data_IF_220057648328
#
_entry.id   IF_220057648328
#
_cell.length_a   1.000
_cell.length_b   1.000
_cell.length_c   1.000
_cell.angle_alpha   90.00
_cell.angle_beta   90.00
_cell.angle_gamma   90.00
#
_symmetry.space_group_name_H-M   'P 1'
#
loop_
_entity.id
_entity.type
_entity.pdbx_description
1 polymer ?
#
# COMPACT_ATOMS: atom_id res chain seq x y z
N UNK A 1 4.34 12.69 3.81
CA UNK A 1 3.81 12.81 2.30
C UNK A 1 2.34 12.94 2.03
N UNK A 2 1.83 13.87 1.28
CA UNK A 2 0.77 14.50 1.47
C UNK A 2 0.22 13.82 0.01
N UNK A 3 -0.51 13.44 -0.41
CA UNK A 3 -1.24 13.61 -2.15
C UNK A 3 -2.31 14.42 -2.13
N UNK A 4 -2.02 15.08 -3.20
CA UNK A 4 -3.55 15.80 -3.45
C UNK A 4 -3.24 16.32 -5.03
N UNK A 5 -3.10 16.71 -6.07
CA UNK A 5 -4.80 16.72 -6.06
C UNK A 5 -5.27 15.60 -7.02
N UNK A 6 -4.59 14.27 -7.03
CA UNK A 6 -4.78 13.44 -8.01
C UNK A 6 -5.03 11.61 -6.77
N UNK A 7 -5.16 11.80 -5.93
CA UNK A 7 -5.42 10.94 -5.29
C UNK A 7 -4.30 10.20 -4.24
N UNK A 8 -4.75 10.09 -3.11
CA UNK A 8 -4.10 9.40 -1.39
C UNK A 8 -3.81 10.71 -0.48
N UNK A 9 -5.15 10.76 0.27
CA UNK A 9 -4.85 11.55 0.95
C UNK A 9 -3.76 11.71 2.33
N UNK A 10 -3.63 10.30 2.55
CA UNK A 10 -2.78 9.85 3.34
C UNK A 10 -2.32 8.46 3.46
N UNK A 11 -0.54 8.66 2.96
CA UNK A 11 -0.12 6.94 2.55
C UNK A 11 0.46 6.00 3.17
N UNK A 12 0.38 4.58 3.44
CA UNK A 12 0.71 3.71 3.89
C UNK A 12 2.15 4.06 4.53
N UNK A 13 3.22 3.17 5.68
CA UNK A 13 4.20 2.84 4.92
C UNK A 13 4.48 1.94 3.59
N UNK A 14 5.45 2.34 2.68
CA UNK A 14 5.40 1.52 1.62
C UNK A 14 6.95 0.95 1.97
N UNK A 15 6.85 -0.36 1.97
CA UNK A 15 7.68 -1.38 1.25
C UNK A 15 8.27 -1.40 0.19
N UNK A 16 8.64 -1.21 -0.83
CA UNK A 16 9.33 -1.49 -2.01
C UNK A 16 10.01 -2.65 -2.21
N UNK A 17 9.93 -3.80 -2.73
CA UNK A 17 10.24 -4.90 -2.60
C UNK A 17 10.74 -5.55 -4.19
N UNK A 18 11.97 -5.63 -4.57
CA UNK A 18 12.65 -5.93 -6.09
C UNK A 18 12.61 -7.72 -5.30
N UNK A 19 11.90 -8.33 -6.11
CA UNK A 19 12.12 -9.97 -6.01
C UNK A 19 11.29 -10.13 -4.68
N UNK A 20 9.80 -9.98 -4.61
CA UNK A 20 9.03 -10.36 -3.92
C UNK A 20 8.97 -12.07 -3.52
N UNK A 21 8.88 -12.74 -2.46
CA UNK A 21 9.59 -13.98 -2.17
C UNK A 21 7.93 -14.41 -2.39
N UNK A 22 7.38 -15.58 -3.39
CA UNK A 22 5.98 -16.06 -3.80
C UNK A 22 4.93 -16.33 -2.73
N UNK A 23 5.28 -16.78 -1.86
CA UNK A 23 4.69 -17.34 -1.12
C UNK A 23 4.12 -15.53 -0.18
N UNK A 24 4.48 -14.73 -0.14
CA UNK A 24 4.03 -13.31 -0.07
C UNK A 24 2.77 -12.80 -1.02
N UNK A 25 1.46 -13.28 -1.56
CA UNK A 25 1.15 -13.53 -2.17
C UNK A 25 -0.14 -12.10 -1.64
N UNK A 26 -1.64 -12.31 -2.51
CA UNK A 26 -2.52 -11.25 -2.39
C UNK A 26 -3.07 -11.42 -0.72
N UNK A 27 -3.42 -12.42 -0.41
CA UNK A 27 -3.80 -12.28 1.40
C UNK A 27 -2.51 -11.60 2.34
N UNK A 28 -1.76 -12.58 2.34
CA UNK A 28 -0.37 -12.08 2.95
C UNK A 28 0.00 -10.37 2.58
N UNK A 29 -0.47 -9.47 1.82
CA UNK A 29 -0.51 -7.77 1.12
C UNK A 29 -1.34 -7.26 1.86
N UNK A 30 -2.50 -8.43 1.70
CA UNK A 30 -3.56 -7.34 2.72
C UNK A 30 -3.43 -7.65 4.03
N UNK A 31 -3.02 -8.61 4.48
CA UNK A 31 -2.99 -8.19 6.06
C UNK A 31 -1.87 -7.82 6.57
N UNK A 32 -0.66 -7.27 5.60
CA UNK A 32 -0.18 -5.93 5.71
C UNK A 32 -0.80 -4.24 5.88
N UNK A 33 -1.11 -4.53 4.85
CA UNK A 33 -2.17 -3.27 4.45
C UNK A 33 -3.02 -2.82 6.01
N UNK A 34 -3.96 -3.79 6.49
CA UNK A 34 -4.50 -3.95 7.72
C UNK A 34 -3.63 -3.19 8.55
N UNK A 35 -2.33 -2.92 8.34
CA UNK A 35 -1.31 -2.64 9.45
C UNK A 35 -0.54 -1.81 9.50
N UNK A 36 -1.52 -0.95 8.19
CA UNK A 36 -0.88 0.25 7.68
C UNK A 36 0.90 0.28 6.86
N UNK A 37 0.75 -0.99 6.13
CA UNK A 37 1.83 -1.37 5.69
C UNK A 37 1.36 -1.66 4.04
N UNK A 38 1.81 -1.03 2.68
CA UNK A 38 1.80 -1.67 1.46
C UNK A 38 3.33 -1.75 1.18
N UNK A 39 2.75 -2.85 0.36
CA UNK A 39 4.00 -3.79 -0.06
C UNK A 39 3.74 -3.57 -1.75
N UNK A 40 4.72 -2.78 -1.89
CA UNK A 40 4.92 -2.53 -3.50
C UNK A 40 6.30 -3.80 -3.91
N UNK A 41 5.62 -4.65 -4.72
CA UNK A 41 6.43 -5.41 -5.83
C UNK A 41 7.18 -4.46 -7.09
N UNK A 42 8.04 -4.22 -7.12
CA UNK A 42 9.14 -3.30 -7.39
C UNK A 42 9.46 -4.78 -8.70
N UNK A 43 9.62 -4.04 -10.13
CA UNK A 43 10.06 -4.51 -11.02
C UNK A 43 11.77 -4.08 -11.29
N UNK A 44 12.46 -4.80 -12.54
CA UNK A 44 13.49 -4.20 -12.72
C UNK A 44 13.59 -3.01 -13.59
N UNK A 45 12.63 -3.41 -14.28
CA UNK A 45 11.95 -1.70 -15.13
C UNK A 45 12.15 -0.49 -14.54
N UNK A 46 11.51 -0.52 -12.72
CA UNK A 46 11.00 -0.04 -12.11
C UNK A 46 12.16 0.87 -10.79
N UNK A 47 13.63 -0.12 -11.06
CA UNK A 47 14.66 0.62 -10.14
C UNK A 47 15.04 1.89 -10.35
N UNK A 48 15.22 2.62 -11.68
CA UNK A 48 15.63 3.53 -12.04
C UNK A 48 15.03 4.71 -11.45
N UNK A 49 13.51 4.26 -11.48
CA UNK A 49 12.34 5.42 -10.74
C UNK A 49 11.81 5.27 -9.13
N UNK A 50 12.84 4.31 -8.75
CA UNK A 50 12.68 4.43 -7.16
C UNK A 50 12.82 5.46 -6.32
N UNK A 51 13.60 6.43 -6.54
CA UNK A 51 13.73 7.07 -5.85
C UNK A 51 12.76 8.36 -5.96
N UNK A 52 11.78 8.54 -6.56
CA UNK A 52 10.55 9.76 -6.77
C UNK A 52 9.54 8.91 -5.61
N UNK A 53 9.87 7.64 -4.73
CA UNK A 53 8.91 7.26 -3.86
C UNK A 53 9.47 7.21 -2.80
N UNK A 54 10.87 7.55 -2.54
CA UNK A 54 11.79 7.58 -1.54
C UNK A 54 11.43 8.72 -0.66
N UNK A 55 11.30 8.41 0.68
CA UNK A 55 10.69 9.59 1.82
C UNK A 55 11.19 8.90 3.06
N UNK A 56 10.89 9.26 4.31
CA UNK A 56 10.77 8.85 5.31
C UNK A 56 9.62 7.71 5.91
N UNK A 57 8.93 7.41 5.29
CA UNK A 57 7.89 5.91 5.43
C UNK A 57 8.51 5.18 4.16
N UNK A 58 9.04 4.95 3.74
CA UNK A 58 9.08 4.21 2.41
C UNK A 58 10.66 3.49 2.77
N UNK A 59 10.63 2.23 2.35
CA UNK A 59 11.75 0.89 2.57
C UNK A 59 11.90 0.21 1.57
N UNK A 60 13.12 -0.47 1.26
CA UNK A 60 13.39 -0.95 0.14
C UNK A 60 13.93 -2.02 0.15
N UNK A 61 13.11 -3.02 -0.09
CA UNK A 61 14.24 -4.76 -0.20
C UNK A 61 14.46 -5.07 -1.80
N UNK A 62 15.62 -5.75 -1.47
CA UNK A 62 16.60 -6.20 -2.66
C UNK A 62 16.78 -7.59 -2.69
N UNK A 63 16.20 -8.34 -3.39
CA UNK A 63 16.38 -10.21 -3.77
C UNK A 63 17.71 -10.35 -4.13
N UNK A 64 18.40 -10.25 -3.74
CA UNK A 64 19.95 -10.78 -4.52
C UNK A 64 19.82 -11.43 -5.69
N UNK A 65 19.44 -13.00 -5.56
CA UNK A 65 18.81 -14.28 -5.77
C UNK A 65 18.27 -13.78 -7.40
N UNK A 66 17.19 -12.95 -7.20
CA UNK A 66 16.18 -12.49 -8.55
C UNK A 66 17.12 -11.59 -9.03
N UNK A 67 17.53 -10.87 -7.99
CA UNK A 67 18.70 -9.91 -9.17
C UNK A 67 19.65 -11.05 -10.23
N UNK A 68 20.12 -11.84 -9.48
CA UNK A 68 21.25 -12.52 -10.41
C UNK A 68 20.52 -13.41 -11.29
N UNK A 69 18.66 -13.79 -11.11
CA UNK A 69 18.44 -14.20 -12.56
C UNK A 69 18.64 -13.57 -14.13
N UNK A 70 18.67 -12.64 -13.55
CA UNK A 70 19.02 -11.55 -15.19
C UNK A 70 20.47 -11.83 -15.76
N UNK A 71 21.36 -12.21 -15.31
CA UNK A 71 22.94 -12.45 -15.51
C UNK A 71 22.69 -13.96 -16.28
N UNK A 72 22.90 -14.08 -17.47
CA UNK A 72 23.24 -15.55 -18.33
C UNK A 72 24.36 -16.79 -17.91
N UNK A 73 25.20 -15.95 -16.77
CA UNK A 73 25.43 -17.13 -16.10
C UNK A 73 26.44 -16.57 -14.41
N UNK A 74 25.51 -17.17 -13.10
CA UNK A 74 26.02 -16.32 -11.91
C UNK A 74 27.26 -17.15 -11.67
N UNK A 75 28.67 -16.91 -12.03
CA UNK A 75 29.76 -17.78 -11.36
C UNK A 75 29.63 -16.60 -10.28
N UNK A 76 30.62 -16.92 -9.55
CA UNK A 76 30.63 -16.19 -7.84
C UNK A 76 31.00 -14.90 -8.34
N UNK A 77 32.43 -14.77 -9.35
CA UNK A 77 33.02 -13.16 -9.69
C UNK A 77 31.96 -12.69 -9.97
N UNK A 78 30.60 -12.94 -10.81
CA UNK A 78 29.89 -12.31 -11.66
C UNK A 78 28.98 -11.91 -10.45
N UNK A 79 28.34 -12.55 -9.42
CA UNK A 79 27.73 -12.20 -8.01
C UNK A 79 28.18 -11.30 -7.27
N UNK A 80 29.57 -11.24 -7.19
CA UNK A 80 30.52 -10.05 -6.70
C UNK A 80 30.38 -8.88 -7.69
N UNK A 81 30.98 -8.92 -8.47
CA UNK A 81 30.59 -7.52 -9.75
C UNK A 81 29.06 -7.30 -9.76
N UNK A 82 28.05 -7.57 -9.62
CA UNK A 82 26.82 -7.23 -9.50
C UNK A 82 26.67 -6.62 -8.06
N UNK A 83 26.74 -7.83 -6.83
CA UNK A 83 26.51 -6.78 -5.66
C UNK A 83 27.22 -5.65 -5.78
N UNK A 84 28.92 -5.39 -6.06
CA UNK A 84 29.26 -3.72 -6.19
C UNK A 84 28.35 -2.87 -6.46
N UNK A 85 27.75 -3.21 -7.83
CA UNK A 85 27.09 -2.26 -8.89
C UNK A 85 25.17 -2.35 -7.86
N UNK A 86 24.86 -2.84 -7.28
CA UNK A 86 24.36 -2.88 -6.36
C UNK A 86 24.35 -1.49 -5.23
N UNK A 87 25.06 -2.20 -4.85
CA UNK A 87 25.76 -1.67 -3.94
C UNK A 87 25.89 0.02 -4.16
N UNK A 88 26.47 0.21 -5.54
CA UNK A 88 26.70 1.80 -5.72
C UNK A 88 25.35 2.42 -6.48
N UNK A 89 24.46 1.60 -6.19
CA UNK A 89 23.32 1.72 -6.83
C UNK A 89 22.42 2.63 -5.44
N UNK A 90 22.67 1.76 -4.32
CA UNK A 90 21.70 2.18 -3.00
C UNK A 90 22.34 3.08 -2.35
N UNK A 91 23.81 2.81 -2.05
CA UNK A 91 24.67 4.20 -1.73
C UNK A 91 24.21 5.48 -2.55
N UNK A 92 24.41 5.85 -3.96
CA UNK A 92 23.95 6.60 -4.77
C UNK A 92 22.20 7.46 -4.06
N UNK A 93 21.45 6.55 -3.95
CA UNK A 93 20.24 6.02 -3.52
C UNK A 93 19.80 6.70 -2.19
N UNK A 94 19.45 5.38 -1.29
CA UNK A 94 19.16 5.09 0.36
C UNK A 94 19.24 4.76 0.76
N UNK A 95 20.87 4.50 1.54
CA UNK A 95 21.49 3.30 1.92
C UNK A 95 20.83 2.95 3.42
N UNK A 96 20.15 4.24 4.05
CA UNK A 96 19.65 3.81 5.60
C UNK A 96 18.41 2.90 5.53
N UNK A 97 17.85 3.70 4.35
CA UNK A 97 16.22 2.94 3.70
C UNK A 97 16.04 1.79 3.63
N UNK A 98 17.35 0.96 3.45
CA UNK A 98 17.24 -0.39 2.01
C UNK A 98 18.50 -1.60 3.02
N UNK A 99 17.36 -2.85 2.67
CA UNK A 99 18.21 -3.86 2.83
C UNK A 99 18.09 -4.97 1.92
N UNK A 100 18.98 -5.59 2.14
CA UNK A 100 19.92 -6.79 0.83
C UNK A 100 19.50 -7.90 1.37
N UNK A 101 19.18 -9.16 0.83
CA UNK A 101 19.10 -10.29 1.38
C UNK A 101 18.84 -11.41 0.08
N UNK A 102 19.46 -12.38 0.72
CA UNK A 102 19.78 -13.53 -0.30
C UNK A 102 19.59 -14.82 -0.04
N UNK A 103 19.86 -16.00 -0.57
CA UNK A 103 20.02 -17.50 -0.50
C UNK A 103 21.70 -18.10 0.06
N UNK A 104 22.65 -17.01 -0.58
CA UNK A 104 23.80 -17.74 -1.17
C UNK A 104 24.66 -17.18 0.11
N UNK A 105 25.43 -18.45 1.01
CA UNK A 105 25.89 -18.11 1.86
C UNK A 105 27.21 -18.30 1.74
N UNK A 106 28.09 -16.84 1.74
CA UNK A 106 29.26 -16.43 1.67
C UNK A 106 29.63 -15.37 2.32
N UNK A 107 30.64 -15.03 3.01
CA UNK A 107 31.19 -13.86 4.06
C UNK A 107 31.59 -12.98 3.42
N UNK A 108 32.60 -12.89 2.44
CA UNK A 108 32.95 -11.80 1.38
C UNK A 108 32.02 -10.87 1.04
N UNK A 109 30.68 -11.39 0.45
CA UNK A 109 29.27 -10.31 0.08
C UNK A 109 29.14 -10.22 1.84
N UNK A 110 29.08 -10.35 2.88
CA UNK A 110 28.45 -9.84 3.97
C UNK A 110 29.54 -8.52 4.44
N UNK A 111 30.63 -8.97 4.38
CA UNK A 111 31.74 -8.09 4.24
C UNK A 111 31.49 -6.54 3.57
N UNK A 112 31.20 -7.12 2.15
CA UNK A 112 31.26 -6.09 1.27
C UNK A 112 30.09 -5.23 1.38
N UNK A 113 29.11 -5.83 1.62
CA UNK A 113 27.91 -5.23 2.44
C UNK A 113 27.48 -4.23 3.65
N UNK A 114 28.44 -4.83 4.57
CA UNK A 114 28.71 -4.26 5.59
C UNK A 114 29.51 -3.22 5.70
N UNK A 115 30.67 -3.06 4.95
CA UNK A 115 31.86 -2.21 4.90
C UNK A 115 30.61 -0.85 4.15
N UNK A 116 29.89 -0.72 3.71
CA UNK A 116 28.73 -0.26 2.74
C UNK A 116 28.24 0.43 3.74
N UNK A 117 27.85 -0.01 5.02
CA UNK A 117 26.59 0.53 5.46
C UNK A 117 25.41 -0.30 5.50
N UNK A 118 25.09 -1.03 4.76
CA UNK A 118 23.89 -1.45 3.79
C UNK A 118 23.35 -3.04 4.79
N UNK A 119 22.27 -2.96 5.20
CA UNK A 119 21.64 -4.33 6.31
C UNK A 119 21.69 -5.26 4.69
N UNK A 120 22.34 -6.78 5.38
CA UNK A 120 22.62 -7.86 4.36
C UNK A 120 22.23 -8.76 5.28
N UNK A 121 21.34 -9.73 4.59
CA UNK A 121 20.72 -11.14 5.56
C UNK A 121 21.01 -12.16 4.47
N UNK A 122 21.18 -13.12 4.78
CA UNK A 122 21.70 -15.02 4.47
C UNK A 122 20.73 -15.58 4.86
N UNK A 123 19.61 -15.17 4.64
CA UNK A 123 18.03 -16.01 4.69
C UNK A 123 17.54 -17.04 3.81
N UNK A 124 17.29 -18.22 3.76
CA UNK A 124 16.20 -18.50 2.45
C UNK A 124 14.67 -17.80 2.94
N UNK A 125 13.90 -17.14 2.15
CA UNK A 125 12.91 -16.16 2.71
C UNK A 125 11.48 -17.39 1.49
N UNK A 126 11.50 -18.56 0.81
CA UNK A 126 10.99 -19.38 0.35
C UNK A 126 10.01 -19.97 1.63
N UNK A 127 10.66 -20.16 2.45
CA UNK A 127 9.73 -20.65 4.12
C UNK A 127 8.99 -19.14 4.65
N UNK A 128 7.79 -19.62 4.81
CA UNK A 128 6.89 -18.12 4.63
C UNK A 128 7.06 -17.79 6.58
N UNK A 129 7.54 -18.52 7.60
CA UNK A 129 8.03 -17.83 9.00
C UNK A 129 9.11 -16.96 9.15
N UNK A 130 10.16 -17.31 7.80
CA UNK A 130 10.97 -16.33 7.85
C UNK A 130 10.96 -15.12 7.50
N UNK A 131 10.37 -15.11 5.99
CA UNK A 131 9.93 -13.82 5.59
C UNK A 131 9.27 -13.21 6.56
N UNK A 132 8.09 -13.55 7.05
CA UNK A 132 7.44 -12.48 8.54
C UNK A 132 8.20 -12.54 9.22
N UNK A 133 9.34 -12.71 10.03
CA UNK A 133 10.19 -12.13 10.91
C UNK A 133 11.09 -11.57 9.91
N UNK A 134 11.50 -12.04 8.77
CA UNK A 134 12.42 -10.36 8.34
C UNK A 134 11.59 -9.10 8.13
N UNK A 135 10.32 -9.71 7.88
CA UNK A 135 9.35 -8.14 7.26
C UNK A 135 9.10 -7.19 8.84
N UNK A 136 8.96 -8.14 9.63
CA UNK A 136 8.24 -7.66 11.31
C UNK A 136 9.91 -7.35 11.75
N UNK A 137 11.12 -7.95 11.78
CA UNK A 137 11.62 -7.59 12.85
C UNK A 137 13.08 -6.80 11.73
N UNK A 138 13.16 -6.71 10.87
CA UNK A 138 14.35 -6.28 10.32
C UNK A 138 13.74 -5.10 9.16
N UNK A 139 12.43 -5.23 8.23
CA UNK A 139 12.44 -4.39 7.29
C UNK A 139 11.32 -3.24 7.71
N UNK A 140 10.61 -3.24 8.71
CA UNK A 140 9.88 -2.52 9.11
C UNK A 140 10.52 -1.32 10.33
N UNK A 141 11.92 -1.54 11.04
CA UNK A 141 12.52 -0.57 11.63
C UNK A 141 13.28 0.31 10.43
N UNK A 142 13.49 -0.34 8.88
CA UNK A 142 14.23 0.18 8.17
C UNK A 142 13.50 1.37 7.83
N UNK A 143 11.89 1.51 8.08
CA UNK A 143 10.98 2.17 7.34
C UNK A 143 10.93 3.69 8.24
N UNK A 144 11.77 4.20 9.01
CA UNK A 144 12.21 5.11 9.68
C UNK A 144 11.32 4.83 11.14
N UNK A 145 11.51 4.50 12.23
CA UNK A 145 11.66 5.16 13.85
C UNK A 145 9.82 5.65 14.00
N UNK A 146 9.07 4.65 14.53
CA UNK A 146 7.94 5.36 15.30
C UNK A 146 7.89 6.22 15.55
N UNK A 147 7.43 7.61 15.11
CA UNK A 147 7.06 9.01 15.20
C UNK A 147 5.73 9.36 14.63
N UNK A 148 5.09 8.63 13.83
CA UNK A 148 3.82 8.89 13.57
C UNK A 148 2.80 7.97 14.21
N UNK A 149 2.30 8.46 14.74
CA UNK A 149 0.98 8.10 15.85
C UNK A 149 0.13 6.87 15.20
N UNK A 150 0.42 5.46 15.03
CA UNK A 150 -0.13 4.74 14.63
C UNK A 150 -1.45 4.99 14.12
N UNK A 151 -2.09 5.70 12.49
CA UNK A 151 -3.97 5.48 12.27
C UNK A 151 -3.97 4.34 12.46
N UNK A 152 -4.96 3.77 13.38
CA UNK A 152 -5.67 2.91 13.38
C UNK A 152 -5.57 1.98 11.76
N UNK A 153 -5.83 2.91 10.35
CA UNK A 153 -6.38 2.17 8.66
C UNK A 153 -5.38 3.33 8.30
N UNK A 154 -5.00 2.74 6.54
CA UNK A 154 -4.52 3.52 5.77
C UNK A 154 -5.82 4.21 5.11
N UNK A 155 -5.87 5.25 4.70
CA UNK A 155 -7.20 5.92 3.70
C UNK A 155 -6.33 6.76 2.41
N UNK A 156 -7.41 5.31 1.44
CA UNK A 156 -6.81 5.94 -0.26
C UNK A 156 -7.51 6.83 -0.84
N UNK A 157 -7.33 8.34 -1.23
CA UNK A 157 -8.63 8.90 -2.21
C UNK A 157 -8.29 8.08 -3.30
N UNK A 158 -9.33 8.10 -4.13
CA UNK A 158 -9.63 7.35 -5.56
C UNK A 158 -9.38 8.68 -6.50
N UNK A 159 -8.65 8.51 -7.31
CA UNK A 159 -8.65 9.51 -9.01
C UNK A 159 -10.57 9.58 -8.81
N UNK A 160 -10.71 10.00 -10.03
CA UNK A 160 -12.15 11.13 -10.02
C UNK A 160 -12.44 9.62 -10.90
N UNK A 161 -11.53 8.90 -12.08
CA UNK A 161 -12.25 8.33 -13.04
C UNK A 161 -12.63 6.71 -12.49
N UNK A 162 -12.52 6.69 -11.25
CA UNK A 162 -12.93 5.44 -10.73
C UNK A 162 -14.29 5.23 -10.75
N UNK A 163 -15.20 6.46 -10.81
CA UNK A 163 -16.61 6.29 -10.64
C UNK A 163 -17.01 5.50 -9.57
N UNK A 164 -16.78 5.35 -8.81
CA UNK A 164 -17.47 4.49 -7.78
C UNK A 164 -18.94 5.42 -7.22
N UNK A 165 -20.32 4.96 -7.45
CA UNK A 165 -21.44 5.31 -6.83
C UNK A 165 -21.28 4.16 -5.71
N UNK A 166 -21.92 5.06 -4.72
CA UNK A 166 -22.27 4.67 -2.85
C UNK A 166 -24.05 5.14 -2.83
N UNK A 167 -24.06 3.95 -2.15
CA UNK A 167 -26.00 3.78 -1.64
C UNK A 167 -25.53 3.76 -0.12
N UNK A 168 -26.26 4.33 0.22
CA UNK A 168 -26.14 4.34 1.81
C UNK A 168 -27.72 4.39 2.29
N UNK A 169 -27.89 3.52 2.99
CA UNK A 169 -29.08 2.77 3.32
C UNK A 169 -29.67 3.10 4.62
N UNK A 170 -29.99 3.95 5.19
CA UNK A 170 -29.57 4.44 7.03
C UNK A 170 -31.97 3.92 6.88
N UNK A 171 -32.21 2.96 7.85
CA UNK A 171 -33.57 2.60 8.56
C UNK A 171 -34.10 4.03 9.65
N UNK A 172 -35.33 4.15 9.59
CA UNK A 172 -35.95 5.39 10.01
C UNK A 172 -37.02 5.13 10.12
N UNK A 173 -37.96 4.86 10.63
CA UNK A 173 -39.86 4.82 11.24
C UNK A 173 -39.81 3.35 10.59
N UNK A 174 -39.29 2.58 10.63
CA UNK A 174 -39.20 1.10 9.82
C UNK A 174 -39.20 0.86 8.34
N UNK A 175 -38.47 1.58 7.84
CA UNK A 175 -38.44 1.87 6.23
C UNK A 175 -36.57 2.45 6.00
N UNK A 176 -36.18 1.46 4.95
CA UNK A 176 -35.04 2.23 4.37
C UNK A 176 -35.44 3.18 3.55
N UNK A 177 -34.77 3.96 3.73
CA UNK A 177 -34.05 5.34 3.21
C UNK A 177 -32.58 5.66 2.37
N UNK A 178 -32.99 5.19 1.27
CA UNK A 178 -31.59 5.50 -0.10
C UNK A 178 -31.18 6.67 -0.10
N UNK A 179 -29.53 6.90 0.09
CA UNK A 179 -28.74 8.27 -0.05
C UNK A 179 -28.19 7.84 -1.13
N UNK A 180 -27.89 8.77 -2.04
CA UNK A 180 -26.88 8.31 -3.35
C UNK A 180 -25.44 9.21 -3.05
N UNK A 181 -24.54 8.89 -3.70
CA UNK A 181 -23.64 9.37 -4.00
C UNK A 181 -22.35 9.25 -4.90
N UNK A 182 -21.02 10.07 -4.97
CA UNK A 182 -19.63 9.13 -5.33
C UNK A 182 -19.10 9.18 -4.44
N UNK A 183 -17.83 7.80 -4.57
CA UNK A 183 -17.07 7.67 -3.25
C UNK A 183 -15.79 9.14 -3.67
N UNK A 184 -15.70 9.42 -2.27
CA UNK A 184 -14.81 10.78 -2.26
C UNK A 184 -13.00 9.82 -2.04
N UNK A 185 -13.31 9.31 -0.73
CA UNK A 185 -11.87 8.44 -0.20
C UNK A 185 -12.61 6.86 0.33
N UNK A 186 -11.64 6.07 0.35
CA UNK A 186 -11.64 4.94 0.70
C UNK A 186 -10.81 4.16 1.58
N UNK A 187 -11.09 4.06 2.73
CA UNK A 187 -9.80 2.94 3.89
C UNK A 187 -10.80 1.57 4.11
N UNK A 188 -9.66 1.03 4.99
CA UNK A 188 -10.39 -0.39 4.96
C UNK A 188 -11.23 -0.11 6.05
N UNK A 189 -11.08 0.91 6.85
CA UNK A 189 -12.04 0.88 8.05
C UNK A 189 -13.37 2.20 8.01
N UNK A 190 -13.64 2.89 6.76
CA UNK A 190 -14.13 4.20 6.29
C UNK A 190 -14.25 4.30 5.08
N UNK A 191 -14.84 5.52 4.73
CA UNK A 191 -15.62 5.87 3.35
C UNK A 191 -15.90 7.29 3.89
N UNK A 192 -15.63 7.91 2.58
CA UNK A 192 -15.91 9.40 2.48
C UNK A 192 -17.12 9.06 1.10
N UNK A 193 -18.15 9.94 1.21
CA UNK A 193 -19.01 10.14 0.06
C UNK A 193 -19.57 11.26 0.24
N UNK A 194 -19.71 11.98 -1.02
CA UNK A 194 -19.92 13.34 -1.42
C UNK A 194 -21.51 12.94 -2.21
N UNK A 195 -22.20 13.58 -1.84
CA UNK A 195 -23.60 13.21 -2.08
C UNK A 195 -24.48 14.04 -2.93
N UNK A 196 -25.19 13.06 -3.72
CA UNK A 196 -25.37 14.26 -5.22
C UNK A 196 -26.82 15.09 -4.83
N UNK A 197 -27.74 15.02 -4.04
CA UNK A 197 -28.48 16.25 -3.41
C UNK A 197 -27.76 16.91 -2.02
N UNK A 198 -27.90 18.11 -1.73
CA UNK A 198 -27.88 18.43 -0.52
C UNK A 198 -29.07 17.91 0.70
N UNK A 199 -30.17 18.01 0.08
CA UNK A 199 -31.31 17.28 1.23
C UNK A 199 -31.02 15.73 1.53
N UNK A 200 -30.25 14.83 0.27
CA UNK A 200 -29.98 13.57 1.28
C UNK A 200 -29.09 14.07 2.33
N UNK A 201 -28.15 14.84 3.03
CA UNK A 201 -27.89 14.88 3.98
C UNK A 201 -28.59 15.17 5.36
N UNK A 202 -29.70 15.84 5.51
CA UNK A 202 -31.04 15.76 6.13
C UNK A 202 -31.05 14.40 6.53
N UNK A 203 -31.07 13.42 5.91
CA UNK A 203 -31.79 12.33 6.04
C UNK A 203 -30.55 11.27 7.26
N UNK A 204 -29.79 11.43 7.33
CA UNK A 204 -28.41 11.10 7.85
C UNK A 204 -27.98 11.90 8.84
N UNK A 205 -27.48 11.21 9.91
CA UNK A 205 -27.81 12.05 11.31
C UNK A 205 -25.95 11.36 11.94
N UNK A 206 -25.40 11.69 12.60
CA UNK A 206 -24.39 11.15 13.16
C UNK A 206 -24.46 10.59 14.19
N UNK A 207 -23.82 9.28 14.33
CA UNK A 207 -23.49 8.19 14.42
C UNK A 207 -24.98 7.24 14.24
N UNK A 208 -25.51 7.76 13.05
CA UNK A 208 -26.87 6.93 12.53
C UNK A 208 -26.31 5.28 11.76
N UNK A 209 -26.60 4.17 12.02
CA UNK A 209 -26.05 2.88 12.01
C UNK A 209 -27.08 2.86 10.42
N UNK A 210 -26.03 2.62 9.43
CA UNK A 210 -26.46 1.99 7.58
C UNK A 210 -25.58 1.03 7.25
N UNK A 211 -26.39 0.76 6.43
CA UNK A 211 -25.80 0.02 5.13
C UNK A 211 -25.33 0.42 4.04
N UNK A 212 -24.26 0.15 3.49
CA UNK A 212 -23.42 1.21 2.12
C UNK A 212 -22.75 0.11 1.19
N UNK A 213 -23.39 0.44 0.40
CA UNK A 213 -23.24 -0.49 -0.74
C UNK A 213 -22.08 0.89 -2.12
N UNK A 214 -20.97 0.19 -2.16
CA UNK A 214 -20.23 0.59 -3.25
C UNK A 214 -19.77 0.07 -4.60
N UNK A 215 -20.01 0.47 -5.39
CA UNK A 215 -20.27 -0.19 -6.70
C UNK A 215 -19.54 0.51 -7.80
N UNK A 216 -18.50 -0.34 -8.78
CA UNK A 216 -18.22 0.35 -10.16
C UNK A 216 -18.62 -0.56 -11.04
N UNK A 217 -18.06 -0.30 -12.32
CA UNK A 217 -18.75 -1.58 -13.36
C UNK A 217 -17.79 -3.32 -13.41
N UNK A 218 -16.99 -3.25 -12.40
CA UNK A 218 -16.16 -4.04 -12.26
C UNK A 218 -16.44 -4.83 -11.12
N UNK A 219 -16.44 -3.90 -9.78
CA UNK A 219 -16.26 -4.55 -8.32
C UNK A 219 -18.12 -3.57 -7.91
N UNK A 220 -18.62 -4.76 -6.72
CA UNK A 220 -19.80 -4.73 -5.90
C UNK A 220 -19.48 -5.12 -4.60
N UNK A 221 -19.24 -3.78 -3.72
CA UNK A 221 -19.01 -3.95 -1.74
C UNK A 221 -19.97 -3.88 -1.20
N UNK A 222 -20.42 -4.85 -0.44
CA UNK A 222 -21.10 -4.31 0.50
C UNK A 222 -21.09 -4.25 2.06
N UNK A 223 -21.29 -3.46 2.36
CA UNK A 223 -20.74 -3.05 4.18
C UNK A 223 -22.49 -3.19 4.66
N UNK A 224 -22.57 -4.23 5.64
CA UNK A 224 -23.46 -4.33 6.01
C UNK A 224 -23.67 -3.31 7.31
N UNK A 225 -23.10 -3.11 8.01
CA UNK A 225 -23.11 -2.22 9.80
C UNK A 225 -22.30 -1.20 9.18
N UNK A 226 -22.09 0.05 9.05
CA UNK A 226 -21.18 1.26 9.21
C UNK A 226 -21.84 2.36 10.26
N UNK A 227 -21.37 3.22 10.08
CA UNK A 227 -21.64 4.36 11.46
C UNK A 227 -21.30 5.53 10.93
N UNK A 228 -22.11 6.96 10.64
CA UNK A 228 -22.07 8.24 10.16
C UNK A 228 -21.03 8.65 11.45
N UNK A 229 -19.97 9.12 10.65
CA UNK A 229 -18.88 9.83 11.81
C UNK A 229 -18.70 11.59 11.17
N UNK A 230 -18.88 12.09 10.40
CA UNK A 230 -18.82 13.08 9.83
C UNK A 230 -20.26 13.62 8.87
N UNK A 231 -20.38 14.67 9.26
CA UNK A 231 -20.98 15.48 8.26
C UNK A 231 -20.40 16.92 7.95
N UNK A 232 -21.14 17.23 6.35
CA UNK A 232 -20.42 18.55 6.11
C UNK A 232 -21.21 19.24 4.89
N UNK A 233 -22.57 20.26 5.01
CA UNK A 233 -22.92 20.38 4.59
C UNK A 233 -22.91 21.29 3.25
N UNK A 234 -21.26 22.14 3.81
CA UNK A 234 -21.09 23.11 2.43
C UNK A 234 -20.57 22.21 1.28
N UNK A 235 -19.66 21.11 1.95
CA UNK A 235 -19.24 20.02 0.43
C UNK A 235 -20.03 19.43 0.34
N UNK A 236 -21.65 18.71 0.80
CA UNK A 236 -22.21 17.68 1.01
C UNK A 236 -21.21 16.20 1.02
N UNK A 237 -20.75 15.86 2.30
CA UNK A 237 -19.85 15.04 2.06
C UNK A 237 -20.48 14.39 3.56
N UNK A 238 -20.34 13.19 3.32
CA UNK A 238 -20.62 12.36 4.43
C UNK A 238 -19.65 11.31 4.84
N UNK A 239 -18.83 11.26 6.21
CA UNK A 239 -17.66 10.46 6.48
C UNK A 239 -18.50 8.84 7.11
N UNK A 240 -18.49 7.46 6.91
CA UNK A 240 -18.70 6.54 7.48
C UNK A 240 -17.25 5.72 8.32
N UNK A 241 -17.53 5.00 9.01
CA UNK A 241 -16.97 4.37 9.67
C UNK A 241 -17.19 2.56 9.83
N UNK A 242 -16.70 1.88 9.63
CA UNK A 242 -17.10 0.23 9.89
C UNK A 242 -15.38 -0.39 10.10
N UNK A 243 -15.71 -1.85 10.68
CA UNK A 243 -14.61 -2.57 10.69
C UNK A 243 -14.41 -3.36 9.80
N UNK A 244 -13.43 -3.23 8.90
CA UNK A 244 -12.52 -4.90 7.74
C UNK A 244 -12.80 -5.97 8.77
N UNK A 245 -12.46 -6.42 10.06
CA UNK A 245 -12.02 -7.52 10.79
C UNK A 245 -13.05 -7.90 11.06
N UNK A 246 -14.34 -7.60 11.22
CA UNK A 246 -15.74 -7.77 11.70
C UNK A 246 -16.75 -7.93 11.35
N UNK A 247 -16.84 -9.35 10.71
CA UNK A 247 -17.87 -9.83 9.79
C UNK A 247 -18.86 -9.70 9.87
N UNK A 248 -19.57 -8.94 11.22
CA UNK A 248 -20.98 -8.53 11.06
C UNK A 248 -20.83 -6.84 10.40
N UNK A 249 -19.63 -6.51 10.24
CA UNK A 249 -19.99 -5.11 9.81
C UNK A 249 -19.84 -5.48 7.71
N UNK A 250 -18.68 -6.37 7.72
CA UNK A 250 -18.42 -7.18 6.09
C UNK A 250 -18.01 -8.28 5.83
N UNK A 251 -18.99 -8.79 5.23
CA UNK A 251 -19.02 -10.05 4.73
C UNK A 251 -17.09 -10.51 4.10
N UNK A 252 -16.96 -11.40 4.75
CA UNK A 252 -15.38 -11.72 4.14
C UNK A 252 -15.18 -11.72 2.75
N UNK A 253 -16.45 -12.08 1.52
CA UNK A 253 -16.10 -11.39 0.37
C UNK A 253 -15.80 -10.52 0.03
N UNK A 254 -16.53 -9.57 0.65
CA UNK A 254 -16.61 -7.93 0.53
C UNK A 254 -15.78 -7.28 0.75
N UNK A 255 -15.19 -7.73 2.07
CA UNK A 255 -13.57 -7.44 2.87
C UNK A 255 -12.22 -7.11 1.47
N UNK A 256 -12.47 -8.80 1.09
CA UNK A 256 -11.35 -8.93 0.19
C UNK A 256 -11.73 -8.46 -0.77
N UNK A 257 -12.62 -7.91 -1.61
CA UNK A 257 -13.15 -6.95 -2.58
C UNK A 257 -12.59 -5.47 -2.38
N UNK A 258 -12.80 -5.50 -0.76
CA UNK A 258 -12.25 -3.35 -0.53
C UNK A 258 -10.87 -3.56 -0.27
N UNK A 259 -10.28 -4.61 0.32
CA UNK A 259 -8.87 -4.20 0.55
C UNK A 259 -7.86 -4.43 -0.83
N UNK A 260 -8.82 -5.04 -1.80
CA UNK A 260 -8.56 -5.09 -3.43
C UNK A 260 -8.41 -3.95 -3.62
N UNK A 261 -9.58 -3.23 -3.80
CA UNK A 261 -10.00 -1.60 -4.57
C UNK A 261 -8.84 -0.73 -3.99
N UNK A 262 -8.68 -0.74 -2.32
CA UNK A 262 -7.62 -0.07 -1.35
C UNK A 262 -6.21 -0.01 -2.09
N UNK A 263 -5.99 -1.26 -1.81
CA UNK A 263 -4.62 -1.75 -2.77
C UNK A 263 -3.97 -1.23 -4.22
N UNK A 264 -5.00 -1.45 -5.01
CA UNK A 264 -4.91 -1.44 -6.28
C UNK A 264 -4.94 0.52 -6.68
N UNK A 265 -5.55 1.23 -5.44
CA UNK A 265 -5.58 2.31 -5.39
C UNK A 265 -4.22 2.99 -5.27
N UNK A 266 -3.69 2.32 -4.43
CA UNK A 266 -1.94 2.60 -3.67
C UNK A 266 -1.16 1.83 -4.91
N UNK A 267 -1.36 1.42 -5.49
CA UNK A 267 -0.56 0.30 -6.51
C UNK A 267 -0.58 1.20 -7.74
N UNK A 268 -1.36 2.27 -8.50
CA UNK A 268 -1.53 3.04 -9.61
C UNK A 268 -0.78 4.35 -9.37
N UNK A 269 -0.94 4.63 -7.78
CA UNK A 269 -0.43 6.00 -7.28
C UNK A 269 1.33 5.66 -7.14
N UNK A 270 1.66 4.51 -6.74
CA UNK A 270 2.84 4.40 -6.30
C UNK A 270 3.55 4.09 -7.90
N UNK A 271 3.45 3.45 -8.82
CA UNK A 271 3.45 3.34 -9.97
C UNK A 271 3.68 5.13 -11.03
N UNK A 272 2.46 4.75 -10.73
CA UNK A 272 2.74 6.75 -11.78
C UNK A 272 3.68 8.17 -11.57
N UNK A 273 4.26 7.51 -9.92
CA UNK A 273 5.23 8.68 -9.71
C UNK A 273 6.29 7.83 -9.75
N UNK A 274 6.61 6.49 -9.78
CA UNK A 274 7.98 5.96 -10.36
C UNK A 274 7.71 6.40 -11.96
N UNK A 275 6.99 6.22 -12.32
CA UNK A 275 7.48 6.46 -13.75
C UNK A 275 7.53 7.95 -14.52
N UNK A 276 7.09 8.64 -13.14
CA UNK A 276 7.52 10.48 -13.57
C UNK A 276 9.26 10.36 -13.31
N UNK A 277 9.17 9.61 -12.03
CA UNK A 277 10.61 9.32 -11.76
C UNK A 277 11.66 8.82 -12.72
N UNK A 278 11.08 7.82 -13.86
CA UNK A 278 12.31 7.34 -15.11
C UNK A 278 12.40 8.48 -15.49
N UNK A 279 11.21 8.92 -16.41
CA UNK A 279 11.30 9.83 -17.18
C UNK A 279 12.41 11.37 -16.81
N UNK A 280 12.53 11.77 -15.45
CA UNK A 280 13.45 12.65 -15.41
C UNK A 280 14.89 11.67 -14.99
N UNK A 281 15.04 10.60 -14.74
CA UNK A 281 16.20 10.11 -15.19
C UNK A 281 17.06 9.75 -16.12
N UNK A 282 15.99 9.59 -17.28
CA UNK A 282 16.59 9.38 -18.72
C UNK A 282 16.43 11.03 -18.82
N UNK A 283 16.17 12.01 -18.47
CA UNK A 283 17.02 13.47 -19.02
C UNK A 283 18.29 13.90 -18.47
N UNK A 284 18.47 13.10 -17.65
CA UNK A 284 20.12 13.68 -16.66
C UNK A 284 20.94 12.65 -17.70
N UNK A 285 21.11 11.45 -18.48
CA UNK A 285 21.67 10.35 -19.05
C UNK A 285 22.20 11.09 -20.44
#
# INVERSE_FOLDING_TARGET
>A
MKITEDGVTATPKILSWFGLPSHIGERERFEFLKRDIYIHEARFDELPGLWAINGRYTGFAFNLDRILEYLPFPRLAGVMVLAKKLIRYISGFCPHNCLVHTRILNEDLKELFAEAGIPFYQQNLEYRPNAWLLIRKKLLPVIAADDRPIRKFVRVSFPAYFDYRVTIRVEKNHREIPVTGKLKDLSLNGLGARLNESRSLRQLQLRDHVKVFVRNAQNSIQIANAFVTRRDEATREVGLNFNIADESFIARPDAVCLSRAVYNGLSLATNKKIKVGLNRALEII
#
